data_IF_428553366334
#
_entry.id   IF_428553366334
#
_cell.length_a   1.000
_cell.length_b   1.000
_cell.length_c   1.000
_cell.angle_alpha   90.00
_cell.angle_beta   90.00
_cell.angle_gamma   90.00
#
_symmetry.space_group_name_H-M   'P 1'
#
loop_
_entity.id
_entity.type
_entity.pdbx_description
1 polymer ?
#
# COMPACT_ATOMS: atom_id res chain seq x y z
N UNK A 1 -24.10 -28.29 -26.82
CA UNK A 1 -22.75 -27.12 -26.43
C UNK A 1 -21.92 -27.77 -25.30
N UNK A 2 -20.55 -27.61 -25.08
CA UNK A 2 -20.38 -27.92 -24.00
C UNK A 2 -19.50 -26.92 -23.31
N UNK A 3 -20.51 -27.23 -21.80
CA UNK A 3 -20.71 -25.84 -21.16
C UNK A 3 -18.85 -25.62 -20.92
N UNK A 4 -18.38 -24.30 -21.19
CA UNK A 4 -17.26 -23.86 -20.54
C UNK A 4 -17.21 -24.10 -19.01
N UNK A 5 -16.42 -24.77 -18.25
CA UNK A 5 -16.35 -24.94 -16.81
C UNK A 5 -15.32 -24.04 -16.74
N UNK A 6 -15.57 -22.88 -16.34
CA UNK A 6 -14.76 -21.90 -15.50
C UNK A 6 -13.86 -22.38 -14.46
N UNK A 7 -12.43 -22.88 -14.97
CA UNK A 7 -11.60 -23.29 -13.52
C UNK A 7 -11.36 -21.77 -12.82
N UNK A 8 -11.65 -22.08 -11.78
CA UNK A 8 -11.23 -20.73 -10.70
C UNK A 8 -10.11 -20.59 -10.90
N UNK A 9 -9.67 -18.94 -11.25
CA UNK A 9 -8.40 -19.21 -11.79
C UNK A 9 -7.79 -18.58 -9.72
N UNK A 10 -6.87 -19.12 -9.26
CA UNK A 10 -6.47 -19.66 -7.82
C UNK A 10 -5.01 -18.53 -7.64
N UNK A 11 -4.97 -17.49 -7.10
CA UNK A 11 -3.74 -17.63 -7.07
C UNK A 11 -2.48 -18.43 -6.09
N UNK A 12 -0.86 -18.19 -6.49
CA UNK A 12 -0.47 -19.41 -5.91
C UNK A 12 0.06 -19.19 -4.75
N UNK A 13 0.77 -19.57 -3.42
CA UNK A 13 1.07 -19.11 -2.09
C UNK A 13 2.09 -17.73 -2.60
N UNK A 14 2.58 -17.50 -3.06
CA UNK A 14 3.90 -16.46 -3.52
C UNK A 14 2.94 -15.75 -3.93
N UNK A 15 1.72 -15.43 -5.10
CA UNK A 15 1.17 -14.38 -5.19
C UNK A 15 0.47 -14.13 -4.24
N UNK A 16 -0.07 -14.96 -3.65
CA UNK A 16 -0.95 -14.56 -3.01
C UNK A 16 -0.35 -13.89 -1.36
N UNK A 17 1.20 -14.17 -1.30
CA UNK A 17 1.89 -13.46 -0.19
C UNK A 17 2.08 -12.27 -0.02
N UNK A 18 2.56 -11.82 -2.13
CA UNK A 18 2.85 -10.52 -2.25
C UNK A 18 1.79 -9.72 -2.06
N UNK A 19 0.41 -10.28 -2.93
CA UNK A 19 -0.58 -9.22 -2.73
C UNK A 19 -1.15 -8.98 -0.77
N UNK A 20 -0.84 -9.80 -0.52
CA UNK A 20 -1.05 -9.66 1.25
C UNK A 20 0.31 -8.47 1.74
N UNK A 21 1.36 -8.22 1.27
CA UNK A 21 2.42 -7.75 2.00
C UNK A 21 2.27 -6.36 1.31
N UNK A 22 1.78 -6.28 -0.12
CA UNK A 22 1.46 -5.02 -0.96
C UNK A 22 0.37 -4.38 -0.58
N UNK A 23 -0.80 -4.76 -0.07
CA UNK A 23 -1.89 -4.29 0.36
C UNK A 23 -1.67 -3.70 1.85
N UNK A 24 -1.19 -4.87 2.75
CA UNK A 24 -0.77 -4.01 4.24
C UNK A 24 0.41 -2.88 4.10
N UNK A 25 1.11 -2.69 2.84
CA UNK A 25 2.28 -1.77 2.93
C UNK A 25 1.24 -0.37 2.64
N UNK A 26 0.93 -0.47 1.55
CA UNK A 26 -0.12 0.53 0.80
C UNK A 26 -1.35 1.15 1.80
N UNK A 27 -1.65 0.52 2.86
CA UNK A 27 -2.55 0.44 4.15
C UNK A 27 -1.97 1.32 5.10
N UNK A 28 -0.51 0.98 5.33
CA UNK A 28 0.35 1.71 6.20
C UNK A 28 0.56 2.92 5.65
N UNK A 29 1.18 3.24 4.54
CA UNK A 29 1.05 4.63 3.68
C UNK A 29 -0.24 5.24 3.79
N UNK A 30 -1.11 5.03 3.21
CA UNK A 30 -2.49 5.54 3.23
C UNK A 30 -2.91 6.82 4.67
N UNK A 31 -2.62 5.26 5.60
CA UNK A 31 -2.94 5.38 6.79
C UNK A 31 -1.87 6.72 7.38
N UNK A 32 -0.51 6.99 7.02
CA UNK A 32 -0.04 8.11 7.60
C UNK A 32 -0.75 8.90 6.86
N UNK A 33 -0.69 9.35 5.76
CA UNK A 33 -1.11 10.28 4.70
C UNK A 33 -2.31 10.92 5.35
N UNK A 34 -3.29 9.99 5.73
CA UNK A 34 -4.67 10.19 6.12
C UNK A 34 -4.06 11.17 7.64
N UNK A 35 -3.63 10.64 8.35
CA UNK A 35 -3.37 11.27 10.10
C UNK A 35 -3.21 12.82 9.68
N UNK A 36 -2.12 12.72 8.69
CA UNK A 36 -1.49 14.01 8.37
C UNK A 36 -2.26 14.96 7.50
N UNK A 37 -3.14 14.65 7.08
CA UNK A 37 -4.01 15.05 6.32
C UNK A 37 -4.98 15.79 7.27
N UNK A 38 -5.54 15.06 8.16
CA UNK A 38 -6.25 15.59 9.50
C UNK A 38 -5.73 15.49 10.85
N UNK A 39 -4.22 16.22 10.50
CA UNK A 39 -3.94 16.83 11.56
C UNK A 39 -4.18 18.12 11.68
N UNK A 40 -5.07 18.84 12.20
CA UNK A 40 -5.44 20.24 12.71
C UNK A 40 -4.90 21.35 12.90
N UNK A 41 -3.45 21.19 13.46
CA UNK A 41 -2.71 22.33 14.04
C UNK A 41 -0.93 22.28 13.74
N UNK A 42 -0.60 21.37 12.71
CA UNK A 42 0.64 21.44 12.26
C UNK A 42 0.91 22.84 11.99
N UNK A 43 2.34 23.49 13.04
CA UNK A 43 2.83 24.75 12.50
C UNK A 43 4.28 24.53 11.79
N UNK A 44 4.76 25.63 11.60
CA UNK A 44 6.19 25.51 11.05
C UNK A 44 7.25 24.32 11.35
N UNK A 45 7.21 24.27 12.96
CA UNK A 45 8.14 23.67 13.82
C UNK A 45 8.05 21.84 13.42
N UNK A 46 7.16 22.07 12.98
CA UNK A 46 5.93 20.48 12.50
C UNK A 46 6.92 20.11 11.08
N UNK A 47 6.72 20.74 10.09
CA UNK A 47 6.99 20.89 8.84
C UNK A 47 8.44 20.16 8.64
N UNK A 48 9.18 20.27 9.22
CA UNK A 48 10.30 19.01 8.85
C UNK A 48 10.05 17.42 9.64
N UNK A 49 9.32 17.07 10.09
CA UNK A 49 8.26 15.84 10.72
C UNK A 49 7.59 15.67 9.81
N UNK A 50 6.47 16.50 9.21
CA UNK A 50 6.09 16.13 8.06
C UNK A 50 6.44 15.35 6.85
N UNK A 51 7.40 16.39 6.88
CA UNK A 51 8.05 16.39 5.39
C UNK A 51 8.94 14.49 5.40
N UNK A 52 9.56 14.52 6.46
CA UNK A 52 9.21 13.05 6.61
C UNK A 52 8.86 12.32 6.76
N UNK A 53 7.64 12.36 7.41
CA UNK A 53 6.22 11.65 7.51
C UNK A 53 5.78 10.88 5.94
N UNK A 54 5.74 12.32 5.31
CA UNK A 54 5.37 11.96 3.60
C UNK A 54 6.61 11.26 2.54
N UNK A 55 7.82 11.35 2.76
CA UNK A 55 8.62 10.57 2.32
C UNK A 55 8.54 8.89 2.97
N UNK A 56 8.48 8.50 3.84
CA UNK A 56 7.61 7.33 4.53
C UNK A 56 7.01 7.05 3.59
N UNK A 57 5.70 7.60 3.46
CA UNK A 57 4.45 7.02 3.18
C UNK A 57 5.14 6.98 1.31
N UNK A 58 5.43 7.85 0.72
CA UNK A 58 6.09 7.46 -0.44
C UNK A 58 6.57 6.36 -0.93
N UNK A 59 7.81 5.92 0.00
CA UNK A 59 8.90 4.81 -0.15
C UNK A 59 7.55 3.43 -0.15
N UNK A 60 6.59 3.54 1.05
CA UNK A 60 5.64 2.55 1.65
C UNK A 60 4.78 2.08 0.31
N UNK A 61 4.49 2.94 -0.19
CA UNK A 61 3.21 3.41 -1.42
C UNK A 61 4.14 2.23 -2.27
N UNK A 62 5.93 3.20 -2.80
CA UNK A 62 6.86 1.81 -3.97
C UNK A 62 6.54 1.02 -3.48
N UNK A 63 6.75 0.08 -2.44
CA UNK A 63 7.30 -0.53 -1.87
C UNK A 63 6.16 -1.50 -2.30
N UNK A 64 5.00 -1.29 -1.62
CA UNK A 64 3.74 -1.94 -1.97
C UNK A 64 3.14 -2.11 -3.07
N UNK A 65 3.50 -1.18 -4.33
CA UNK A 65 3.51 -1.46 -5.77
C UNK A 65 4.29 -2.59 -6.13
N UNK A 66 5.93 -2.11 -5.99
CA UNK A 66 6.43 -3.75 -5.97
C UNK A 66 6.39 -4.50 -6.07
N UNK A 67 5.72 -4.69 -4.60
CA UNK A 67 5.46 -6.11 -4.03
C UNK A 67 4.04 -6.58 -5.28
N UNK A 68 3.08 -5.70 -5.41
CA UNK A 68 2.09 -6.24 -6.46
C UNK A 68 2.67 -6.63 -7.93
N UNK A 69 3.53 -5.79 -8.52
CA UNK A 69 3.98 -6.70 -9.64
C UNK A 69 5.38 -7.82 -9.58
N UNK A 70 5.82 -7.93 -8.48
CA UNK A 70 6.82 -9.64 -7.98
C UNK A 70 5.58 -10.36 -8.25
N UNK A 71 5.48 -11.13 -9.69
CA UNK A 71 4.21 -12.36 -9.58
C UNK A 71 5.76 -14.15 -9.61
#
# INVERSE_FOLDING_TARGET
MPSKTSIPYTLDDKAQAHLKNATNTLWQAYSIVDLLVNSADLDNDDMPALISALRGAAELMSNGLNDLGEV
#
